data_IF_556713869539
#
_entry.id   IF_556713869539
#
_cell.length_a   1.000
_cell.length_b   1.000
_cell.length_c   1.000
_cell.angle_alpha   90.00
_cell.angle_beta   90.00
_cell.angle_gamma   90.00
#
_symmetry.space_group_name_H-M   'P 1'
#
loop_
_entity.id
_entity.type
_entity.pdbx_description
1 polymer ?
#
# COMPACT_ATOMS: atom_id res chain seq x y z
N UNK A 1 17.68 8.87 -8.71
CA UNK A 1 16.33 8.41 -9.99
C UNK A 1 16.21 7.08 -9.38
N UNK A 2 15.29 6.48 -9.16
CA UNK A 2 13.87 6.23 -9.35
C UNK A 2 13.39 5.74 -7.90
N UNK A 3 12.86 6.22 -7.15
CA UNK A 3 12.28 6.03 -5.84
C UNK A 3 10.70 5.02 -6.18
N UNK A 4 10.03 5.28 -7.16
CA UNK A 4 8.21 5.49 -6.86
C UNK A 4 8.59 3.45 -8.21
N UNK A 5 9.56 3.70 -9.02
CA UNK A 5 9.74 2.47 -9.45
C UNK A 5 9.85 0.80 -9.01
N UNK A 6 10.61 1.23 -7.64
CA UNK A 6 10.46 0.08 -6.75
C UNK A 6 9.02 -0.09 -6.39
N UNK A 7 8.55 0.29 -5.93
CA UNK A 7 7.39 0.65 -5.16
C UNK A 7 6.32 -0.06 -5.88
N UNK A 8 5.97 0.74 -7.23
CA UNK A 8 4.98 -0.03 -8.05
C UNK A 8 5.24 -1.16 -8.83
N UNK A 9 6.38 -1.91 -8.62
CA UNK A 9 6.69 -3.06 -8.67
C UNK A 9 6.25 -4.25 -7.64
N UNK A 10 6.72 -3.76 -6.51
CA UNK A 10 6.50 -4.23 -5.31
C UNK A 10 4.48 -4.52 -5.29
N UNK A 11 3.89 -3.31 -5.56
CA UNK A 11 2.37 -3.36 -5.63
C UNK A 11 2.32 -4.22 -6.34
N UNK A 12 2.86 -4.24 -7.89
CA UNK A 12 2.51 -4.90 -8.84
C UNK A 12 2.63 -6.70 -8.62
N UNK A 13 3.82 -6.64 -8.05
CA UNK A 13 4.23 -8.67 -7.48
C UNK A 13 2.99 -8.89 -6.75
N UNK A 14 1.98 -7.99 -5.95
CA UNK A 14 1.77 -8.70 -4.94
C UNK A 14 0.19 -8.30 -5.10
N UNK A 15 0.05 -7.69 -6.51
CA UNK A 15 -1.26 -7.84 -6.88
C UNK A 15 -2.50 -6.42 -6.35
N UNK A 16 -1.63 -5.56 -4.89
CA UNK A 16 -1.83 -4.69 -4.99
C UNK A 16 -2.05 -3.16 -5.51
N UNK A 17 -2.67 -2.26 -4.75
CA UNK A 17 -2.73 -0.93 -5.83
C UNK A 17 -1.53 0.21 -5.04
N UNK A 18 -1.00 0.54 -5.82
CA UNK A 18 0.26 1.65 -5.88
C UNK A 18 -0.13 2.52 -4.37
N UNK A 19 -1.08 3.12 -4.50
CA UNK A 19 -1.56 3.90 -3.12
C UNK A 19 -1.02 3.15 -1.59
N UNK A 20 -1.28 1.66 -1.72
CA UNK A 20 -1.39 0.82 -0.75
C UNK A 20 0.13 0.53 -0.24
N UNK A 21 0.93 0.37 -1.37
CA UNK A 21 2.56 0.08 -1.39
C UNK A 21 3.19 1.22 -0.94
N UNK A 22 2.66 2.46 -1.56
CA UNK A 22 3.64 3.55 -1.36
C UNK A 22 3.27 4.25 0.10
N UNK A 23 1.93 4.25 0.60
CA UNK A 23 1.49 4.27 2.19
C UNK A 23 2.26 3.29 3.22
N UNK A 24 2.18 2.09 2.56
CA UNK A 24 3.60 1.01 3.69
C UNK A 24 4.86 1.26 3.64
N UNK A 25 5.06 1.82 2.30
CA UNK A 25 7.03 1.95 2.39
C UNK A 25 7.10 3.60 3.13
N UNK A 26 5.96 4.50 3.09
CA UNK A 26 5.87 5.79 3.48
C UNK A 26 6.12 5.62 5.50
N UNK A 27 5.20 4.72 5.95
CA UNK A 27 4.99 4.05 6.84
C UNK A 27 6.56 2.95 7.86
N UNK A 28 6.78 2.55 6.75
CA UNK A 28 8.33 1.92 6.46
C UNK A 28 9.75 3.11 6.88
N UNK A 29 9.41 4.16 6.12
CA UNK A 29 10.48 4.83 5.94
C UNK A 29 11.44 4.45 4.85
N UNK A 30 10.84 4.01 4.31
CA UNK A 30 11.61 3.09 2.84
C UNK A 30 12.22 1.54 3.17
N UNK A 31 12.15 1.42 4.53
CA UNK A 31 12.81 -0.05 4.87
C UNK A 31 11.79 -1.05 3.92
N UNK A 32 12.56 -2.21 3.32
CA UNK A 32 11.85 -3.17 2.56
C UNK A 32 11.06 -4.18 3.59
N UNK A 33 11.43 -4.34 4.79
CA UNK A 33 11.84 -5.68 5.69
C UNK A 33 10.93 -5.12 6.42
N UNK A 34 10.57 -3.71 6.85
CA UNK A 34 9.24 -3.27 7.76
C UNK A 34 8.44 -3.14 6.65
N UNK A 35 8.54 -2.75 5.30
CA UNK A 35 7.34 -2.90 4.84
C UNK A 35 6.77 -4.40 4.57
N UNK A 36 6.96 -4.93 4.21
CA UNK A 36 6.67 -6.20 4.19
C UNK A 36 6.65 -7.06 5.62
N UNK A 37 6.74 -6.64 6.40
CA UNK A 37 5.95 -7.17 7.76
C UNK A 37 4.63 -6.43 8.18
N UNK A 38 4.62 -4.76 7.55
CA UNK A 38 3.31 -4.11 7.38
C UNK A 38 2.56 -4.70 6.89
N UNK A 39 3.20 -5.51 5.60
CA UNK A 39 2.21 -5.78 4.55
C UNK A 39 1.40 -7.44 5.10
N UNK A 40 2.16 -8.04 5.34
CA UNK A 40 2.32 -9.36 6.09
C UNK A 40 0.97 -9.10 7.41
N UNK A 41 1.51 -8.53 8.22
CA UNK A 41 0.48 -8.39 9.79
C UNK A 41 -0.48 -7.79 9.21
N UNK A 42 -0.82 -7.26 8.09
CA UNK A 42 -2.07 -6.00 7.70
C UNK A 42 -2.10 -4.86 8.72
N UNK A 43 -1.88 -3.76 8.27
CA UNK A 43 -1.71 -2.53 9.38
C UNK A 43 -2.98 -1.17 9.15
N UNK A 44 -4.14 -1.05 9.60
CA UNK A 44 -4.96 -0.43 9.83
C UNK A 44 -4.58 1.25 9.05
N UNK A 45 -3.76 1.46 9.74
CA UNK A 45 -3.32 2.83 8.94
C UNK A 45 -2.37 2.91 7.60
N UNK A 46 -2.52 1.62 7.42
CA UNK A 46 -1.97 1.94 5.72
C UNK A 46 -3.04 2.61 5.28
N UNK A 47 -4.36 2.21 5.20
CA UNK A 47 -5.76 2.42 4.37
C UNK A 47 -6.05 3.85 4.45
N UNK A 48 -5.79 4.45 5.79
CA UNK A 48 -6.37 6.26 5.53
C UNK A 48 -4.97 7.12 4.39
N UNK A 49 -3.84 6.34 5.10
CA UNK A 49 -2.75 6.79 3.84
C UNK A 49 -2.74 6.62 2.41
N UNK A 50 -3.52 5.52 2.28
CA UNK A 50 -3.77 5.19 0.83
C UNK A 50 -4.64 5.68 0.14
N UNK A 51 -6.05 6.13 1.13
CA UNK A 51 -7.22 6.38 0.41
C UNK A 51 -6.52 7.96 0.64
N UNK A 52 -5.66 8.64 1.47
CA UNK A 52 -5.89 10.58 0.88
C UNK A 52 -4.50 10.32 -0.19
N UNK A 53 -4.35 9.30 -0.82
CA UNK A 53 -3.21 9.56 -2.29
C UNK A 53 -3.76 9.71 -2.83
N UNK A 54 -5.38 8.62 -3.19
CA UNK A 54 -6.38 8.81 -4.14
C UNK A 54 -7.81 9.23 -4.06
N UNK A 55 -8.64 9.26 -5.46
CA UNK A 55 -9.92 9.45 -5.04
C UNK A 55 -10.27 8.41 -5.58
N UNK A 56 -10.02 6.64 -5.84
CA UNK A 56 -10.68 5.99 -5.47
C UNK A 56 -11.66 5.39 -4.75
N UNK A 57 -12.66 4.86 -4.82
CA UNK A 57 -13.55 4.42 -4.09
C UNK A 57 -13.09 2.92 -3.38
N UNK A 58 -12.23 2.35 -4.00
CA UNK A 58 -11.64 0.91 -3.60
C UNK A 58 -10.26 0.60 -4.50
N UNK A 59 -9.50 0.08 -3.05
CA UNK A 59 -8.25 -0.09 -2.98
C UNK A 59 -7.96 -1.54 -3.31
N UNK A 60 -7.15 -2.16 -3.82
CA UNK A 60 -6.97 -3.83 -3.78
C UNK A 60 -5.13 -4.08 -2.53
N UNK A 61 -5.72 -4.60 -1.84
CA UNK A 61 -4.28 -5.33 -0.85
C UNK A 61 -4.35 -6.84 -1.23
N UNK A 62 -3.93 -6.98 -2.06
CA UNK A 62 -3.32 -8.48 -3.00
C UNK A 62 -4.53 -9.06 -3.38
N UNK A 63 -5.13 -9.84 -2.36
CA UNK A 63 -7.09 -11.03 -3.31
C UNK A 63 -7.84 -9.85 -2.56
N UNK A 64 -7.60 -8.64 -1.67
CA UNK A 64 -8.71 -8.50 -0.51
C UNK A 64 -8.64 -6.84 -1.46
N UNK A 65 -10.36 -6.54 -1.78
CA UNK A 65 -10.86 -5.43 -1.92
C UNK A 65 -11.09 -4.41 -1.05
N UNK A 66 -10.27 -3.49 -0.34
CA UNK A 66 -10.96 -2.32 0.26
C UNK A 66 -11.67 -1.11 -0.46
N UNK A 67 -12.91 -1.46 0.73
CA UNK A 67 -13.86 -0.02 -0.09
C UNK A 67 -13.36 1.27 1.54
N UNK A 68 -13.35 2.18 0.56
CA UNK A 68 -12.96 3.73 1.28
C UNK A 68 -14.64 3.50 2.08
N UNK A 69 -15.64 3.56 2.13
CA UNK A 69 -17.11 3.44 3.02
C UNK A 69 -16.89 2.37 4.31
N UNK A 70 -15.58 1.09 3.67
CA UNK A 70 -15.84 0.70 5.22
C UNK A 70 -14.72 0.89 6.01
N UNK A 71 -13.55 1.65 5.68
CA UNK A 71 -12.59 2.10 6.73
C UNK A 71 -13.25 3.34 7.27
#
# INVERSE_FOLDING_TARGET
MTKPHHIAEWARVRETSLEIAEAIFELAHGDEALAQQIWEEGNDDVLPLAFAKTDQDQLYWGDETISRADV
#
